data_IF_382989880401
#
_entry.id   IF_382989880401
#
_cell.length_a   1.000
_cell.length_b   1.000
_cell.length_c   1.000
_cell.angle_alpha   90.00
_cell.angle_beta   90.00
_cell.angle_gamma   90.00
#
_symmetry.space_group_name_H-M   'P 1'
#
loop_
_entity.id
_entity.type
_entity.pdbx_description
1 polymer ?
#
# COMPACT_ATOMS: atom_id res chain seq x y z
N UNK A 1 -5.77 -16.51 -36.85
CA UNK A 1 -4.95 -16.80 -35.85
C UNK A 1 -4.72 -15.39 -35.72
N UNK A 2 -4.47 -14.64 -34.81
CA UNK A 2 -4.60 -13.25 -34.74
C UNK A 2 -2.79 -13.03 -34.32
N UNK A 3 -2.49 -11.79 -35.68
CA UNK A 3 -0.86 -11.66 -35.22
C UNK A 3 -0.09 -11.86 -33.73
N UNK A 4 -0.84 -11.09 -32.93
CA UNK A 4 0.16 -11.51 -31.43
C UNK A 4 -0.25 -12.80 -30.92
N UNK A 5 -0.71 -13.40 -31.29
CA UNK A 5 -0.76 -15.12 -30.23
C UNK A 5 0.80 -15.68 -31.13
N UNK A 6 0.62 -15.44 -32.95
CA UNK A 6 1.89 -15.30 -33.84
C UNK A 6 3.24 -15.32 -33.24
N UNK A 7 3.76 -14.02 -32.22
CA UNK A 7 4.26 -13.24 -32.13
C UNK A 7 4.55 -13.92 -30.83
N UNK A 8 3.93 -14.35 -29.99
CA UNK A 8 4.18 -14.54 -28.51
C UNK A 8 4.59 -16.06 -28.34
N UNK A 9 4.03 -16.45 -29.06
CA UNK A 9 4.40 -18.11 -29.47
C UNK A 9 5.89 -18.12 -30.30
N UNK A 10 6.19 -17.26 -31.44
CA UNK A 10 7.41 -16.80 -31.60
C UNK A 10 8.78 -16.93 -30.83
N UNK A 11 8.34 -16.19 -29.64
CA UNK A 11 9.04 -15.79 -28.19
C UNK A 11 8.94 -16.90 -27.09
N UNK A 12 8.26 -17.42 -27.31
CA UNK A 12 8.13 -18.87 -26.09
C UNK A 12 7.77 -17.80 -25.06
N UNK A 13 6.36 -16.87 -25.22
CA UNK A 13 6.39 -15.58 -24.21
C UNK A 13 4.36 -16.06 -24.22
N UNK A 14 4.01 -16.30 -23.07
CA UNK A 14 2.78 -16.48 -22.16
C UNK A 14 2.10 -15.20 -22.28
N UNK A 15 2.83 -14.09 -22.30
CA UNK A 15 2.09 -12.68 -22.34
C UNK A 15 3.17 -11.40 -22.79
N UNK A 16 2.39 -10.77 -22.88
CA UNK A 16 2.75 -9.34 -24.02
C UNK A 16 3.92 -8.59 -22.71
N UNK A 17 5.14 -8.64 -23.19
CA UNK A 17 5.60 -7.95 -21.72
C UNK A 17 5.59 -6.92 -21.85
N UNK A 18 5.46 -5.80 -22.66
CA UNK A 18 5.02 -4.81 -22.88
C UNK A 18 3.97 -3.67 -22.32
N UNK A 19 2.92 -4.69 -22.11
CA UNK A 19 1.41 -4.28 -21.01
C UNK A 19 1.70 -4.09 -19.84
N UNK A 20 1.08 -2.80 -19.73
CA UNK A 20 1.01 -2.14 -18.09
C UNK A 20 0.35 -3.57 -17.06
N UNK A 21 -0.44 -4.13 -17.68
CA UNK A 21 -1.21 -4.59 -16.98
C UNK A 21 -0.33 -6.32 -17.38
N UNK A 22 0.41 -6.67 -16.52
CA UNK A 22 1.20 -8.20 -16.93
C UNK A 22 0.53 -8.93 -15.37
N UNK A 23 0.17 -10.00 -15.33
CA UNK A 23 -0.09 -10.75 -14.05
C UNK A 23 1.58 -10.77 -12.89
N UNK A 24 0.99 -10.71 -11.68
CA UNK A 24 2.32 -10.81 -11.02
C UNK A 24 2.64 -11.65 -10.95
N UNK A 25 2.51 -12.90 -11.24
CA UNK A 25 3.56 -14.25 -11.53
C UNK A 25 4.18 -14.12 -12.38
N UNK A 26 4.22 -13.04 -13.29
CA UNK A 26 4.89 -12.61 -14.34
C UNK A 26 6.09 -11.74 -14.34
N UNK A 27 6.14 -10.97 -13.08
CA UNK A 27 7.02 -10.12 -12.74
C UNK A 27 8.13 -10.72 -12.26
N UNK A 28 9.29 -9.45 -13.02
CA UNK A 28 10.40 -10.18 -12.65
C UNK A 28 10.98 -9.74 -10.99
N UNK A 29 11.66 -10.89 -10.80
CA UNK A 29 11.96 -11.09 -9.10
C UNK A 29 13.48 -10.54 -8.93
N UNK A 30 13.46 -8.78 -8.73
CA UNK A 30 14.47 -8.23 -8.75
C UNK A 30 15.56 -8.52 -7.58
N UNK A 31 16.66 -9.15 -7.42
CA UNK A 31 17.79 -9.73 -6.39
C UNK A 31 17.22 -8.26 -5.15
N UNK A 32 16.82 -9.11 -3.51
CA UNK A 32 16.71 -8.21 -2.89
C UNK A 32 15.23 -7.85 -2.76
N UNK A 33 14.29 -8.10 -3.36
CA UNK A 33 12.70 -7.93 -3.65
C UNK A 33 12.53 -8.91 -2.49
N UNK A 34 12.54 -10.26 -2.29
CA UNK A 34 12.20 -11.21 -1.31
C UNK A 34 12.57 -10.83 -0.05
N UNK A 35 13.32 -9.89 0.06
CA UNK A 35 13.94 -10.05 1.48
C UNK A 35 13.69 -8.20 1.73
N UNK A 36 13.04 -7.80 0.90
CA UNK A 36 12.01 -6.46 1.28
C UNK A 36 10.82 -6.72 1.34
N UNK A 37 10.03 -7.65 0.48
CA UNK A 37 8.89 -7.98 1.01
C UNK A 37 8.78 -8.49 2.14
N UNK A 38 10.07 -9.64 2.55
CA UNK A 38 10.43 -10.29 3.91
C UNK A 38 9.91 -9.14 5.17
N UNK A 39 10.85 -8.44 5.09
CA UNK A 39 11.29 -7.22 5.81
C UNK A 39 9.55 -6.43 5.91
N UNK A 40 8.69 -6.13 4.77
CA UNK A 40 7.34 -5.83 4.95
C UNK A 40 6.78 -6.48 5.99
N UNK A 41 6.50 -7.87 5.43
CA UNK A 41 5.87 -8.95 6.46
C UNK A 41 5.77 -9.15 7.33
N UNK A 42 7.31 -8.82 7.99
CA UNK A 42 7.34 -8.12 8.97
C UNK A 42 6.57 -6.67 10.18
N UNK A 43 7.09 -5.66 9.31
CA UNK A 43 6.34 -4.40 9.47
C UNK A 43 4.79 -4.73 9.75
N UNK A 44 4.11 -5.64 9.18
CA UNK A 44 2.72 -5.91 9.61
C UNK A 44 2.56 -6.33 10.49
N UNK A 45 3.15 -6.70 11.19
CA UNK A 45 2.96 -7.34 12.52
C UNK A 45 3.59 -5.95 13.71
N UNK A 46 4.68 -5.52 13.40
CA UNK A 46 4.89 -4.20 14.76
C UNK A 46 3.91 -2.85 14.03
N UNK A 47 4.05 -2.80 12.91
CA UNK A 47 3.25 -1.42 12.15
C UNK A 47 4.98 -0.73 11.97
N UNK A 48 4.57 0.54 11.46
CA UNK A 48 5.49 1.83 10.83
C UNK A 48 5.58 2.22 9.64
N UNK A 49 6.65 2.39 8.81
CA UNK A 49 6.95 2.87 7.41
C UNK A 49 7.90 2.13 6.82
N UNK A 50 8.05 1.87 5.47
CA UNK A 50 8.63 1.61 4.94
C UNK A 50 8.71 2.40 3.83
N UNK A 51 10.30 2.69 2.91
CA UNK A 51 10.26 3.51 1.89
C UNK A 51 10.79 2.57 0.97
N UNK A 52 10.03 2.67 -0.61
CA UNK A 52 10.44 2.16 -1.55
C UNK A 52 10.86 3.40 -2.46
N UNK A 53 12.59 4.03 -2.54
CA UNK A 53 12.89 4.97 -3.31
C UNK A 53 13.95 4.36 -4.64
N UNK A 54 13.40 5.51 -5.60
CA UNK A 54 14.33 5.26 -7.38
C UNK A 54 13.84 6.11 -8.62
N UNK A 55 14.36 6.19 -9.20
CA UNK A 55 13.95 7.11 -10.32
C UNK A 55 12.89 6.34 -11.01
N UNK A 56 12.18 7.43 -12.11
CA UNK A 56 10.92 7.04 -12.53
C UNK A 56 11.43 5.86 -13.71
N UNK A 57 10.44 4.83 -13.81
CA UNK A 57 10.92 3.61 -14.89
C UNK A 57 11.73 2.45 -13.83
N UNK A 58 12.05 2.51 -12.68
CA UNK A 58 12.95 1.63 -12.18
C UNK A 58 12.17 0.32 -11.31
N UNK A 59 11.10 0.26 -11.67
CA UNK A 59 9.96 -0.53 -11.35
C UNK A 59 8.97 -0.66 -10.02
N UNK A 60 9.56 0.61 -9.10
CA UNK A 60 8.78 0.83 -8.04
C UNK A 60 7.22 0.55 -7.62
N UNK A 61 6.33 1.10 -8.37
CA UNK A 61 5.12 0.31 -8.90
C UNK A 61 4.78 -1.14 -8.93
N UNK A 62 5.86 -2.17 -9.62
CA UNK A 62 5.45 -3.21 -9.76
C UNK A 62 6.01 -3.68 -8.56
N UNK A 63 7.10 -3.27 -7.70
CA UNK A 63 7.32 -3.99 -6.49
C UNK A 63 6.10 -3.76 -5.75
N UNK A 64 5.61 -2.59 -5.32
CA UNK A 64 4.34 -2.36 -5.00
C UNK A 64 3.69 -3.12 -5.14
N UNK A 65 3.05 -3.28 -6.42
CA UNK A 65 1.88 -4.62 -7.05
C UNK A 65 2.06 -5.84 -6.17
N UNK A 66 3.75 -6.42 -6.76
CA UNK A 66 4.57 -7.97 -6.23
C UNK A 66 3.55 -7.89 -4.37
N UNK A 67 4.52 -6.92 -3.97
CA UNK A 67 3.93 -6.65 -2.08
C UNK A 67 2.68 -6.80 -1.63
N UNK A 68 1.85 -5.69 -2.37
CA UNK A 68 0.15 -6.03 -2.46
C UNK A 68 0.01 -7.44 -2.34
N UNK A 69 0.14 -8.32 -3.50
CA UNK A 69 -0.42 -9.62 -3.77
C UNK A 69 0.32 -10.71 -2.66
N UNK A 70 1.33 -10.74 -1.88
CA UNK A 70 2.13 -11.16 -1.30
C UNK A 70 1.61 -11.41 0.11
N UNK A 71 1.11 -9.34 0.71
CA UNK A 71 -0.17 -9.52 1.96
C UNK A 71 -1.01 -9.78 1.78
N UNK A 72 -1.87 -9.88 0.56
CA UNK A 72 -3.03 -10.75 -0.05
C UNK A 72 -3.02 -12.21 0.47
N UNK A 73 -2.06 -12.78 0.09
CA UNK A 73 -2.05 -13.94 0.62
C UNK A 73 -1.77 -14.22 2.27
N UNK A 74 -1.54 -13.40 3.02
CA UNK A 74 -1.35 -13.47 4.50
C UNK A 74 -2.93 -13.34 5.19
N UNK A 75 -3.07 -14.23 6.00
CA UNK A 75 -4.66 -13.76 7.02
C UNK A 75 -4.79 -13.19 7.54
N UNK A 76 -5.65 -12.52 7.51
CA UNK A 76 -6.62 -11.14 8.28
C UNK A 76 -5.53 -9.66 8.28
N UNK A 77 -4.91 -9.64 7.08
CA UNK A 77 -4.21 -9.03 6.49
C UNK A 77 -5.32 -7.92 5.86
N UNK A 78 -5.44 -6.57 6.34
CA UNK A 78 -6.26 -5.11 5.87
C UNK A 78 -5.25 -4.55 4.90
N UNK A 79 -5.06 -4.49 3.68
CA UNK A 79 -4.65 -3.69 2.75
C UNK A 79 -5.58 -2.69 1.93
N UNK A 80 -4.80 -1.61 2.25
CA UNK A 80 -5.46 -0.12 1.14
C UNK A 80 -4.51 0.41 0.24
N UNK A 81 -5.03 0.66 -1.04
CA UNK A 81 -3.92 1.16 -2.03
C UNK A 81 -4.52 2.56 -2.13
N UNK A 82 -3.57 3.51 -2.06
CA UNK A 82 -4.07 4.85 -2.19
C UNK A 82 -3.78 5.64 -3.28
N UNK A 83 -5.17 5.60 -3.75
CA UNK A 83 -5.17 5.93 -5.67
C UNK A 83 -5.13 7.56 -5.99
N UNK A 84 -5.35 8.19 -5.03
CA UNK A 84 -4.93 9.55 -5.04
C UNK A 84 -4.13 10.30 -3.74
N UNK A 85 -2.45 10.36 -3.92
CA UNK A 85 -1.80 11.09 -3.25
C UNK A 85 -1.79 12.37 -3.33
N UNK A 86 -2.14 13.17 -4.13
CA UNK A 86 -2.48 14.41 -4.23
C UNK A 86 -3.53 15.03 -3.75
N UNK A 87 -4.51 14.31 -2.88
CA UNK A 87 -5.73 14.76 -2.25
C UNK A 87 -5.86 15.97 -1.62
N UNK A 88 -6.90 16.66 -1.34
CA UNK A 88 -7.00 17.78 -0.05
C UNK A 88 -7.07 16.45 1.01
N UNK A 89 -6.80 17.31 2.10
CA UNK A 89 -6.61 16.52 3.27
C UNK A 89 -7.87 15.82 4.17
N UNK A 90 -9.40 16.60 3.52
CA UNK A 90 -10.80 16.35 3.46
C UNK A 90 -11.00 14.95 2.66
N UNK A 91 -10.26 14.89 1.33
CA UNK A 91 -10.56 13.55 0.30
C UNK A 91 -9.53 12.34 0.70
N UNK A 92 -8.74 12.74 1.43
CA UNK A 92 -7.76 12.17 2.00
C UNK A 92 -8.10 11.25 3.19
N UNK A 93 -9.00 11.64 4.23
CA UNK A 93 -9.86 11.50 4.98
C UNK A 93 -10.81 10.21 4.66
N UNK A 94 -12.04 10.68 3.28
CA UNK A 94 -12.86 10.11 2.72
C UNK A 94 -12.37 8.59 2.17
N UNK A 95 -10.64 8.78 1.50
CA UNK A 95 -10.22 7.79 0.91
C UNK A 95 -9.92 6.58 1.84
N UNK A 96 -8.98 6.89 2.99
CA UNK A 96 -8.81 6.08 4.15
C UNK A 96 -10.16 5.51 4.87
N UNK A 97 -11.33 6.64 4.78
CA UNK A 97 -12.40 5.51 5.66
C UNK A 97 -12.64 4.84 4.36
N UNK A 98 -13.07 5.05 3.19
CA UNK A 98 -13.72 3.98 2.17
C UNK A 98 -12.12 2.38 2.01
N UNK A 99 -11.11 2.90 2.21
CA UNK A 99 -9.99 1.90 2.33
C UNK A 99 -10.17 1.11 3.19
N UNK A 100 -10.63 1.70 4.97
CA UNK A 100 -10.29 0.75 6.06
C UNK A 100 -12.21 0.33 6.26
N UNK A 101 -12.95 0.65 5.53
CA UNK A 101 -14.48 -0.06 5.96
C UNK A 101 -15.13 1.26 6.92
N UNK A 102 -14.66 2.28 7.00
CA UNK A 102 -15.15 3.36 7.91
C UNK A 102 -15.89 4.62 7.14
N UNK A 103 -17.28 4.10 7.81
CA UNK A 103 -17.83 5.62 7.16
C UNK A 103 -17.80 7.41 7.64
N UNK A 104 -16.79 7.57 7.24
CA UNK A 104 -16.12 9.04 7.28
C UNK A 104 -17.12 10.31 6.96
N UNK A 105 -17.83 11.07 7.71
CA UNK A 105 -18.25 12.45 7.73
C UNK A 105 -17.39 14.10 7.22
N UNK A 106 -17.39 14.17 6.14
CA UNK A 106 -17.00 15.36 5.86
C UNK A 106 -16.87 16.28 6.93
N UNK A 107 -18.02 16.78 7.13
CA UNK A 107 -17.76 17.82 8.61
C UNK A 107 -17.08 17.42 10.25
N UNK A 108 -16.65 16.34 9.95
CA UNK A 108 -16.19 15.78 11.35
C UNK A 108 -14.78 14.99 11.03
N UNK A 109 -14.20 15.92 11.13
CA UNK A 109 -12.61 15.66 11.23
C UNK A 109 -11.97 14.76 12.02
N UNK A 110 -11.75 15.00 13.48
CA UNK A 110 -11.61 14.38 14.69
C UNK A 110 -12.50 12.99 14.55
N UNK A 111 -13.90 12.96 14.52
CA UNK A 111 -14.51 12.26 14.82
C UNK A 111 -13.88 10.95 13.05
N UNK A 112 -13.86 11.48 12.74
CA UNK A 112 -13.11 10.27 11.49
C UNK A 112 -11.98 9.74 11.59
N UNK A 113 -10.75 10.78 12.65
CA UNK A 113 -9.52 9.56 12.91
C UNK A 113 -9.63 9.04 14.56
N UNK A 114 -10.77 9.69 15.00
CA UNK A 114 -11.09 8.60 16.11
C UNK A 114 -11.51 7.33 15.57
N UNK A 115 -12.42 7.52 14.72
CA UNK A 115 -13.34 6.02 13.80
C UNK A 115 -11.94 5.09 13.30
N UNK A 116 -10.85 5.62 13.05
CA UNK A 116 -9.67 4.76 12.17
C UNK A 116 -8.98 4.00 13.12
N UNK A 117 -8.82 5.14 14.03
CA UNK A 117 -7.91 4.47 15.03
C UNK A 117 -8.86 3.09 16.34
N UNK A 118 -9.76 3.37 16.04
CA UNK A 118 -10.70 2.52 16.73
C UNK A 118 -10.81 0.97 15.88
N UNK A 119 -11.39 1.43 14.39
CA UNK A 119 -11.13 0.35 13.53
C UNK A 119 -10.42 -0.55 13.68
N UNK A 120 -8.35 0.16 13.67
CA UNK A 120 -7.84 -0.56 13.51
C UNK A 120 -6.97 -1.13 14.55
N UNK A 121 -7.79 -0.40 16.10
CA UNK A 121 -7.09 -1.09 17.33
C UNK A 121 -8.19 -2.31 17.32
N UNK A 122 -9.36 -2.64 17.03
CA UNK A 122 -10.56 -3.57 17.41
C UNK A 122 -9.60 -4.67 15.90
N UNK A 123 -8.99 -3.87 14.95
CA UNK A 123 -8.83 -5.04 13.72
C UNK A 123 -7.53 -5.67 14.70
N UNK A 124 -6.16 -5.17 15.21
CA UNK A 124 -5.15 -5.64 15.27
C UNK A 124 -5.95 -6.67 16.82
N UNK A 125 -6.20 -6.08 18.17
CA UNK A 125 -6.68 -7.30 19.05
C UNK A 125 -7.32 -8.15 18.66
N UNK A 126 -8.69 -8.18 17.56
CA UNK A 126 -8.45 -9.50 16.71
C UNK A 126 -7.34 -10.86 16.02
N UNK A 127 -6.75 -9.99 15.19
CA UNK A 127 -6.08 -10.52 14.59
C UNK A 127 -4.73 -10.73 14.89
N UNK A 128 -3.86 -9.63 15.75
CA UNK A 128 -2.15 -9.22 15.67
C UNK A 128 -2.32 -8.49 14.97
N UNK A 129 -2.47 -8.58 13.53
CA UNK A 129 -2.10 -7.85 12.51
C UNK A 129 -2.36 -6.32 12.42
N UNK A 130 -1.25 -5.71 11.81
CA UNK A 130 -1.69 -4.15 11.57
C UNK A 130 -2.42 -4.48 9.87
N UNK A 131 -3.47 -2.83 9.79
CA UNK A 131 -3.69 -2.89 8.15
C UNK A 131 -2.56 -2.36 7.95
N UNK A 132 -2.68 -2.06 6.43
CA UNK A 132 -1.48 -1.91 5.42
C UNK A 132 -1.97 -0.97 4.80
N UNK A 133 -1.49 0.35 4.50
CA UNK A 133 -1.10 1.64 3.45
C UNK A 133 -0.23 1.43 2.39
N UNK A 134 -0.47 1.11 1.49
CA UNK A 134 -0.01 1.37 0.02
C UNK A 134 0.07 2.27 -0.37
N UNK A 135 1.01 3.59 -0.77
CA UNK A 135 1.07 4.35 -1.45
C UNK A 135 2.02 4.80 -2.37
N UNK A 136 1.27 5.06 -3.54
CA UNK A 136 2.41 5.27 -4.74
C UNK A 136 2.63 6.52 -5.20
N UNK A 137 3.55 7.03 -5.64
CA UNK A 137 4.18 8.34 -6.04
C UNK A 137 4.04 8.92 -4.85
N UNK A 138 4.10 8.59 -3.69
CA UNK A 138 3.96 9.60 -2.01
C UNK A 138 4.92 10.81 -1.91
N UNK A 139 5.70 11.41 -3.17
CA UNK A 139 5.96 12.55 -3.30
C UNK A 139 5.21 13.90 -3.83
N UNK A 140 3.91 13.27 -4.56
CA UNK A 140 2.68 13.69 -4.60
C UNK A 140 1.53 14.55 -3.42
N UNK A 141 1.86 13.96 -2.19
CA UNK A 141 1.59 13.88 -1.30
C UNK A 141 1.55 15.03 -0.14
N UNK A 142 0.38 15.82 0.04
CA UNK A 142 0.84 17.36 1.05
C UNK A 142 1.18 16.96 2.11
N UNK A 143 2.14 17.68 3.09
CA UNK A 143 2.82 17.70 4.45
C UNK A 143 1.78 17.30 5.35
N UNK A 144 0.71 18.13 4.99
CA UNK A 144 -0.71 17.51 5.98
C UNK A 144 -1.08 15.95 6.28
N UNK A 145 -1.32 15.63 5.25
CA UNK A 145 -1.57 14.05 4.75
C UNK A 145 -0.41 13.16 5.53
N UNK A 146 0.67 13.63 5.39
CA UNK A 146 2.24 12.55 5.35
C UNK A 146 1.85 12.76 6.72
N UNK A 147 1.23 13.99 8.02
CA UNK A 147 1.56 14.27 9.28
C UNK A 147 0.46 13.30 9.92
N UNK A 148 -0.42 13.17 8.84
CA UNK A 148 -2.48 13.04 9.55
C UNK A 148 -1.53 11.20 9.23
N UNK A 149 -1.10 10.49 8.57
CA UNK A 149 -0.43 9.25 8.37
C UNK A 149 0.19 8.44 9.69
N UNK A 150 1.08 10.14 10.14
CA UNK A 150 1.51 9.46 11.43
C UNK A 150 1.37 10.02 12.38
N UNK A 151 0.08 10.91 13.04
CA UNK A 151 -0.63 11.01 14.16
C UNK A 151 -1.74 9.96 13.78
N UNK A 152 -2.29 9.35 12.43
CA UNK A 152 -3.23 8.45 13.00
C UNK A 152 -2.38 6.93 13.22
N UNK A 153 -0.96 6.50 12.83
CA UNK A 153 -0.58 5.30 12.78
C UNK A 153 0.23 5.04 14.44
N UNK A 154 0.21 6.09 15.08
CA UNK A 154 0.84 6.23 16.55
C UNK A 154 -0.33 6.40 17.48
N UNK A 155 -0.28 5.39 18.47
CA UNK A 155 -1.05 5.30 19.90
C UNK A 155 -0.01 5.14 21.42
N UNK A 156 -0.84 5.64 22.34
CA UNK A 156 0.04 5.25 23.31
C UNK A 156 1.50 5.96 23.57
N UNK A 157 1.56 7.28 23.38
CA UNK A 157 2.84 7.89 23.47
C UNK A 157 3.38 7.22 22.37
N UNK A 158 3.57 7.22 21.38
CA UNK A 158 3.90 6.81 19.89
C UNK A 158 4.55 5.29 20.64
N UNK A 159 4.06 4.54 21.59
CA UNK A 159 4.45 3.09 21.87
C UNK A 159 4.01 2.05 20.98
N UNK A 160 2.74 2.52 20.77
CA UNK A 160 2.04 1.04 19.92
C UNK A 160 1.79 2.05 18.27
N UNK A 161 2.14 1.02 17.49
CA UNK A 161 1.92 1.42 15.86
C UNK A 161 0.54 1.01 15.39
N UNK A 162 -0.25 1.53 14.87
CA UNK A 162 -1.58 0.79 14.57
C UNK A 162 -1.81 0.76 13.03
N UNK A 163 -1.09 1.13 11.91
CA UNK A 163 -0.66 1.26 10.51
C UNK A 163 0.61 0.60 10.42
N UNK A 164 0.97 0.11 9.08
CA UNK A 164 2.21 -0.16 8.51
C UNK A 164 1.75 0.42 7.03
N UNK A 165 2.53 1.35 7.15
CA UNK A 165 2.58 2.45 5.68
C UNK A 165 3.64 2.09 4.91
N UNK A 166 3.64 2.09 3.59
CA UNK A 166 4.36 1.78 1.99
C UNK A 166 4.61 2.70 1.61
N UNK A 167 5.70 3.53 1.21
CA UNK A 167 5.56 4.98 0.13
C UNK A 167 6.30 4.70 -0.62
N UNK A 168 5.78 4.89 -1.78
CA UNK A 168 7.01 4.72 -3.33
C UNK A 168 7.10 6.13 -3.76
N UNK A 169 8.37 6.70 -3.54
CA UNK A 169 8.93 7.86 -3.67
C UNK A 169 9.80 8.12 -5.22
N UNK A 170 9.50 8.46 -6.43
CA UNK A 170 10.19 8.90 -7.17
C UNK A 170 11.52 10.11 -6.95
N UNK A 171 12.51 9.95 -7.14
CA UNK A 171 13.60 10.28 -6.65
C UNK A 171 14.09 11.55 -7.79
#
# INVERSE_FOLDING_TARGET
MNNKKKLLALFGLKWNPFLADIPVDALWHTPGIDDFCFRVENLVMDGGFSLICGDPGQGKSKVLQLLAHRLDGLNDVVIGIMERPQSSLSDFYRELGSLFGVNLRLANRYGGFKALRERWRDHIKSTLMRPVLLIDEAQEMLTVCLNEIRLLGSAVFDSQCLLATVLCVGA
#
